data_IF_879069303076
#
_entry.id   IF_879069303076
#
_cell.length_a   1.000
_cell.length_b   1.000
_cell.length_c   1.000
_cell.angle_alpha   90.00
_cell.angle_beta   90.00
_cell.angle_gamma   90.00
#
_symmetry.space_group_name_H-M   'P 1'
#
loop_
_entity.id
_entity.type
_entity.pdbx_description
1 polymer ?
#
# COMPACT_ATOMS: atom_id res chain seq x y z
N UNK A 1 7.09 -18.45 -0.68
CA UNK A 1 5.92 -18.43 -1.68
C UNK A 1 6.88 -17.39 -2.70
N UNK A 2 6.32 -18.05 -4.16
CA UNK A 2 6.61 -17.30 -5.28
C UNK A 2 6.25 -15.66 -5.20
N UNK A 3 6.81 -14.68 -6.15
CA UNK A 3 6.85 -13.25 -5.77
C UNK A 3 5.82 -13.19 -7.52
N UNK A 4 4.65 -12.63 -7.57
CA UNK A 4 3.82 -12.83 -8.72
C UNK A 4 4.35 -11.61 -9.19
N UNK A 5 4.29 -10.22 -8.86
CA UNK A 5 4.45 -9.55 -9.52
C UNK A 5 5.81 -8.32 -8.73
N UNK A 6 6.99 -8.43 -9.58
CA UNK A 6 8.06 -7.74 -9.17
C UNK A 6 8.04 -6.08 -9.93
N UNK A 7 8.41 -5.39 -9.23
CA UNK A 7 8.70 -3.54 -10.12
C UNK A 7 9.65 -3.02 -9.32
N UNK A 8 10.82 -2.93 -10.32
CA UNK A 8 12.16 -2.08 -9.86
C UNK A 8 13.02 -1.47 -10.75
N UNK A 9 13.93 -0.96 -10.36
CA UNK A 9 14.79 -0.44 -11.46
C UNK A 9 16.38 -0.56 -10.87
N UNK A 10 16.32 -1.88 -9.92
CA UNK A 10 17.93 -1.81 -9.60
C UNK A 10 18.03 -1.14 -8.05
N UNK A 11 17.89 -0.54 -7.52
CA UNK A 11 18.38 0.35 -6.15
C UNK A 11 16.97 -0.05 -5.92
N UNK A 12 15.37 0.27 -6.08
CA UNK A 12 13.91 0.19 -5.66
C UNK A 12 13.52 -1.18 -6.00
N UNK A 13 13.12 -2.09 -5.13
CA UNK A 13 12.52 -3.16 -5.44
C UNK A 13 11.14 -3.44 -4.60
N UNK A 14 9.96 -3.91 -5.04
CA UNK A 14 8.71 -4.39 -4.61
C UNK A 14 8.31 -5.44 -5.59
N UNK A 15 7.78 -6.39 -4.36
CA UNK A 15 7.69 -7.52 -4.84
C UNK A 15 6.05 -7.59 -4.44
N UNK A 16 4.71 -8.17 -5.15
CA UNK A 16 3.81 -8.31 -4.49
C UNK A 16 3.78 -9.60 -4.86
N UNK A 17 2.49 -10.50 -3.97
CA UNK A 17 1.78 -11.79 -4.15
C UNK A 17 0.91 -11.64 -4.10
N UNK A 18 0.15 -13.17 -4.56
CA UNK A 18 -0.74 -13.76 -5.39
C UNK A 18 -2.14 -12.75 -5.11
N UNK A 19 -1.84 -12.50 -3.65
CA UNK A 19 -2.97 -11.71 -2.76
C UNK A 19 -3.29 -10.25 -3.08
N UNK A 20 -2.08 -9.93 -3.91
CA UNK A 20 -1.89 -8.18 -4.41
C UNK A 20 -1.10 -7.59 -3.01
N UNK A 21 -1.00 -8.25 -2.28
CA UNK A 21 -0.08 -7.69 -1.01
C UNK A 21 1.67 -7.34 -1.05
N UNK A 22 2.03 -6.31 -0.69
CA UNK A 22 3.25 -5.66 -1.00
C UNK A 22 3.90 -6.41 0.55
N UNK A 23 4.90 -7.74 -0.26
CA UNK A 23 5.93 -8.15 0.60
C UNK A 23 7.21 -7.80 1.09
N UNK A 24 7.39 -7.54 -0.10
CA UNK A 24 9.24 -7.00 0.08
C UNK A 24 9.15 -5.69 -0.59
N UNK A 25 10.18 -4.97 0.19
CA UNK A 25 10.48 -3.39 -0.55
C UNK A 25 11.81 -3.48 -0.08
N UNK A 26 13.12 -3.88 -1.34
CA UNK A 26 14.25 -3.61 -1.59
C UNK A 26 14.87 -2.18 -1.41
N UNK A 27 15.40 -1.73 -0.79
CA UNK A 27 16.24 -0.31 -0.75
C UNK A 27 17.47 -0.49 -0.58
N UNK A 28 18.38 0.01 -0.61
CA UNK A 28 19.00 0.53 -1.71
C UNK A 28 19.52 -0.55 -2.49
N UNK A 29 19.77 -1.80 -1.90
CA UNK A 29 20.48 -2.67 -2.03
C UNK A 29 19.68 -3.99 -2.30
N UNK A 30 19.17 -4.31 -3.32
CA UNK A 30 17.82 -5.62 -3.94
C UNK A 30 18.52 -6.69 -3.91
N UNK A 31 17.98 -7.32 -3.11
CA UNK A 31 18.25 -8.67 -2.40
C UNK A 31 18.91 -8.87 -1.01
N UNK A 32 19.71 -7.98 -0.56
CA UNK A 32 19.74 -7.60 0.76
C UNK A 32 19.13 -6.81 1.59
N UNK A 33 18.69 -5.59 1.75
CA UNK A 33 18.00 -5.03 2.20
C UNK A 33 16.33 -4.74 2.19
N UNK A 34 16.33 -5.27 2.93
CA UNK A 34 14.00 -5.62 2.91
C UNK A 34 13.78 -4.86 3.97
N UNK A 35 13.07 -4.39 3.49
CA UNK A 35 12.73 -3.36 4.82
C UNK A 35 10.86 -3.67 5.03
N UNK A 36 9.93 -4.64 4.78
CA UNK A 36 8.97 -4.96 5.37
C UNK A 36 9.93 -6.50 6.02
N UNK A 37 10.94 -6.96 5.73
CA UNK A 37 11.24 -8.36 6.66
C UNK A 37 9.83 -9.30 6.52
N UNK A 38 9.17 -9.98 5.56
CA UNK A 38 7.86 -10.34 6.13
C UNK A 38 6.66 -9.50 6.87
N UNK A 39 6.72 -8.46 6.99
CA UNK A 39 5.40 -7.88 7.92
C UNK A 39 4.41 -7.49 6.34
N UNK A 40 3.49 -7.39 7.04
CA UNK A 40 2.29 -7.48 5.91
C UNK A 40 1.83 -5.99 5.66
N UNK A 41 2.76 -4.59 4.23
CA UNK A 41 1.76 -3.89 3.93
C UNK A 41 0.53 -3.95 2.83
N UNK A 42 -0.25 -3.52 4.04
CA UNK A 42 -1.58 -4.06 3.51
C UNK A 42 -2.59 -2.66 2.53
N UNK A 43 -3.35 -3.06 1.68
CA UNK A 43 -4.52 -2.18 0.70
C UNK A 43 -5.68 -2.44 1.05
N UNK A 44 -6.82 -1.56 0.99
CA UNK A 44 -7.78 -1.81 1.75
C UNK A 44 -9.17 -0.84 1.39
N UNK A 45 -10.33 -0.89 1.31
CA UNK A 45 -11.33 0.06 0.44
C UNK A 45 -12.67 -0.35 1.53
N UNK A 46 -12.73 0.84 1.91
CA UNK A 46 -14.45 0.84 2.79
C UNK A 46 -15.44 1.82 1.70
N UNK A 47 -16.43 1.23 1.65
CA UNK A 47 -17.69 2.15 1.21
C UNK A 47 -19.01 1.56 1.87
N UNK A 48 -20.08 2.28 2.12
CA UNK A 48 -21.02 2.16 2.68
C UNK A 48 -21.06 1.29 3.93
N UNK A 49 -20.17 1.73 4.56
CA UNK A 49 -20.42 1.22 5.91
C UNK A 49 -19.40 -0.36 6.22
N UNK A 50 -19.06 -1.12 4.95
CA UNK A 50 -18.24 -2.03 4.51
C UNK A 50 -17.27 -1.78 4.44
N UNK A 51 -16.00 -2.62 4.85
CA UNK A 51 -14.62 -2.13 4.81
C UNK A 51 -13.84 -4.08 4.19
N UNK A 52 -12.77 -4.10 3.22
CA UNK A 52 -12.67 -5.30 2.90
C UNK A 52 -10.83 -4.93 2.66
N UNK A 53 -10.23 -5.77 3.16
CA UNK A 53 -8.63 -5.91 2.53
C UNK A 53 -8.60 -6.17 1.43
N UNK A 54 -7.62 -5.64 0.71
CA UNK A 54 -7.54 -6.82 -1.19
C UNK A 54 -7.22 -7.58 -1.19
N UNK A 55 -6.51 -7.85 0.14
CA UNK A 55 -5.62 -9.50 0.48
C UNK A 55 -7.27 -10.67 0.81
N UNK A 56 -8.48 -9.80 1.23
CA UNK A 56 -9.27 -10.70 1.20
C UNK A 56 -9.94 -12.08 0.37
N UNK A 57 -10.39 -13.16 0.54
CA UNK A 57 -11.05 -13.73 -0.21
C UNK A 57 -11.85 -13.48 -1.53
N UNK A 58 -12.58 -12.46 -1.10
CA UNK A 58 -13.67 -11.50 -1.67
C UNK A 58 -13.64 -10.76 -3.09
N UNK A 59 -12.24 -10.74 -2.99
CA UNK A 59 -12.01 -9.94 -4.16
C UNK A 59 -11.08 -11.34 -5.14
N UNK A 60 -12.39 -10.66 -6.44
CA UNK A 60 -11.44 -11.62 -7.67
C UNK A 60 -10.33 -11.06 -8.23
N UNK A 61 -8.90 -11.20 -8.43
CA UNK A 61 -7.89 -10.52 -8.57
C UNK A 61 -7.47 -11.18 -9.85
N UNK A 62 -7.11 -10.52 -11.09
CA UNK A 62 -6.38 -11.25 -11.87
C UNK A 62 -4.64 -9.87 -11.94
N UNK A 63 -3.80 -10.55 -11.94
CA UNK A 63 -2.25 -9.85 -11.71
C UNK A 63 -1.90 -10.48 -13.21
N UNK A 64 -1.67 -9.12 -13.76
CA UNK A 64 -0.16 -9.33 -14.92
C UNK A 64 0.57 -8.05 -14.86
N UNK A 65 1.13 -7.60 -15.88
CA UNK A 65 1.79 -6.69 -16.58
C UNK A 65 0.83 -6.08 -17.58
N UNK A 66 1.05 -4.90 -17.65
CA UNK A 66 1.28 -4.24 -19.60
C UNK A 66 1.88 -4.94 -20.14
N UNK A 67 1.19 -4.93 -21.84
CA UNK A 67 2.46 -5.54 -22.62
C UNK A 67 3.23 -4.82 -23.07
N UNK A 68 4.43 -5.34 -22.97
CA UNK A 68 5.81 -4.91 -23.11
C UNK A 68 6.18 -3.74 -22.44
N UNK A 69 5.90 -3.90 -21.07
CA UNK A 69 5.83 -2.72 -19.71
C UNK A 69 6.32 -3.75 -18.53
N UNK A 70 7.56 -2.88 -17.87
CA UNK A 70 7.39 -3.26 -16.62
C UNK A 70 6.11 -2.59 -15.00
N UNK A 71 5.03 -2.33 -16.01
CA UNK A 71 4.09 -1.56 -15.54
C UNK A 71 2.94 -2.79 -14.96
N UNK A 72 2.70 -2.65 -13.79
CA UNK A 72 1.90 -4.03 -13.44
C UNK A 72 -0.16 -3.14 -14.16
N UNK A 73 -0.84 -4.70 -14.18
CA UNK A 73 -1.70 -4.47 -14.95
C UNK A 73 -3.44 -5.06 -13.72
N UNK A 74 -3.44 -4.55 -13.02
CA UNK A 74 -3.98 -5.54 -12.07
C UNK A 74 -5.15 -4.91 -11.46
N UNK A 75 -6.31 -6.01 -11.97
CA UNK A 75 -7.59 -5.94 -12.01
C UNK A 75 -8.30 -6.68 -10.35
N UNK A 76 -8.70 -6.19 -9.54
CA UNK A 76 -9.40 -6.59 -8.69
C UNK A 76 -11.76 -5.88 -8.18
N UNK A 77 -11.79 -7.32 -8.59
CA UNK A 77 -13.53 -6.97 -8.39
C UNK A 77 -13.61 -7.45 -7.50
N UNK A 78 -14.89 -6.74 -6.13
CA UNK A 78 -15.48 -7.28 -5.45
C UNK A 78 -16.93 -7.17 -5.64
N UNK A 79 -18.00 -7.92 -6.02
CA UNK A 79 -19.42 -7.83 -5.95
C UNK A 79 -20.48 -7.52 -4.68
N UNK A 80 -19.58 -7.77 -3.74
CA UNK A 80 -20.49 -7.28 -2.21
C UNK A 80 -20.53 -5.99 -2.22
N UNK A 81 -18.79 -5.45 -2.20
CA UNK A 81 -19.05 -3.85 -2.37
C UNK A 81 -19.27 -3.11 -3.67
N UNK A 82 -19.80 -3.29 -4.92
CA UNK A 82 -19.90 -3.21 -6.34
C UNK A 82 -18.99 -2.60 -6.54
N UNK A 83 -17.67 -2.82 -6.62
CA UNK A 83 -16.61 -2.10 -7.14
C UNK A 83 -15.92 -3.60 -8.13
N UNK A 84 -15.15 -2.12 -8.67
CA UNK A 84 -14.05 -3.05 -9.43
C UNK A 84 -12.93 -1.87 -9.34
N UNK A 85 -11.77 -2.26 -9.06
CA UNK A 85 -10.28 -0.94 -8.51
C UNK A 85 -9.41 -2.18 -10.04
N UNK A 86 -8.94 -1.53 -10.87
CA UNK A 86 -7.92 -1.46 -11.90
C UNK A 86 -6.73 -0.25 -11.04
N UNK A 87 -5.26 -1.17 -11.01
CA UNK A 87 -4.42 -0.39 -10.40
C UNK A 87 -3.06 -0.58 -10.91
N UNK A 88 -2.33 -0.19 -11.33
CA UNK A 88 -0.94 -0.06 -12.23
C UNK A 88 0.20 0.78 -11.08
N UNK A 89 1.41 -0.66 -10.99
CA UNK A 89 2.11 0.12 -9.80
C UNK A 89 3.70 0.02 -10.97
N UNK A 90 4.47 1.31 -10.57
CA UNK A 90 5.77 1.16 -11.24
C UNK A 90 6.38 1.70 -10.24
N UNK A 91 8.05 1.48 -10.66
CA UNK A 91 9.13 2.24 -10.17
C UNK A 91 9.81 3.08 -11.26
N UNK A 92 9.71 4.39 -11.32
CA UNK A 92 10.70 5.07 -11.94
C UNK A 92 12.29 4.72 -12.51
N UNK A 93 12.81 4.68 -13.63
CA UNK A 93 13.95 3.96 -13.95
C UNK A 93 15.10 4.55 -13.48
N UNK A 94 15.01 5.97 -13.85
CA UNK A 94 16.29 7.14 -12.91
C UNK A 94 15.84 7.49 -11.48
N UNK A 95 14.89 7.22 -11.01
CA UNK A 95 14.89 7.47 -9.52
C UNK A 95 13.91 6.71 -8.72
N UNK A 96 14.29 6.52 -7.04
CA UNK A 96 14.02 5.23 -5.95
C UNK A 96 12.37 5.71 -6.04
N UNK A 97 11.74 6.15 -7.10
CA UNK A 97 9.97 6.41 -6.79
C UNK A 97 9.10 5.10 -7.07
N UNK A 98 8.33 4.85 -6.28
CA UNK A 98 7.55 3.85 -6.77
C UNK A 98 5.89 4.44 -6.91
N UNK A 99 5.53 4.31 -7.72
CA UNK A 99 4.17 4.77 -8.35
C UNK A 99 3.15 3.65 -8.23
N UNK A 100 2.07 3.77 -7.25
CA UNK A 100 0.49 3.14 -8.03
C UNK A 100 -0.18 3.98 -8.04
N UNK A 101 -0.83 3.80 -9.35
CA UNK A 101 -2.03 4.23 -9.62
C UNK A 101 -3.44 3.54 -9.97
N UNK A 102 -4.49 4.21 -9.13
CA UNK A 102 -5.65 2.97 -8.87
C UNK A 102 -6.92 3.93 -9.62
N UNK A 103 -7.79 3.34 -10.13
CA UNK A 103 -8.91 3.81 -10.64
C UNK A 103 -9.67 2.90 -10.01
N UNK A 104 -11.11 3.95 -9.90
CA UNK A 104 -11.95 3.20 -8.67
C UNK A 104 -13.63 3.19 -9.91
N UNK A 105 -13.86 2.10 -9.93
CA UNK A 105 -15.30 1.93 -10.75
C UNK A 105 -16.13 1.31 -9.94
N UNK A 106 -17.26 2.27 -9.52
CA UNK A 106 -18.11 2.40 -8.92
C UNK A 106 -19.40 1.18 -9.67
N UNK A 107 -19.95 -0.02 -9.23
CA UNK A 107 -21.07 -0.45 -9.72
C UNK A 107 -22.28 -0.50 -9.63
N UNK A 108 -22.61 -0.11 -8.14
CA UNK A 108 -23.58 0.35 -7.47
C UNK A 108 -24.61 1.21 -8.19
N UNK A 109 -24.18 1.91 -9.27
CA UNK A 109 -25.07 3.15 -9.88
C UNK A 109 -25.77 4.06 -9.04
N UNK A 110 -24.99 4.36 -8.24
CA UNK A 110 -25.56 5.44 -7.07
C UNK A 110 -24.57 5.88 -6.36
N UNK A 111 -24.41 7.39 -5.76
CA UNK A 111 -23.46 8.41 -5.64
C UNK A 111 -23.46 7.94 -4.43
N UNK A 112 -21.63 7.79 -3.98
CA UNK A 112 -21.40 6.78 -2.29
C UNK A 112 -19.95 7.68 -2.27
N UNK A 113 -19.68 7.73 -0.80
CA UNK A 113 -18.40 7.55 -0.45
C UNK A 113 -17.85 6.37 -0.65
N UNK A 114 -16.39 6.22 -1.25
CA UNK A 114 -15.31 5.26 -1.35
C UNK A 114 -14.20 5.54 -0.50
N UNK A 115 -13.59 5.08 0.26
CA UNK A 115 -12.57 5.41 1.15
C UNK A 115 -11.19 4.31 0.58
N UNK A 116 -9.92 4.72 0.41
CA UNK A 116 -8.57 3.35 -0.30
C UNK A 116 -7.77 3.68 1.51
N UNK A 117 -7.52 2.75 2.18
CA UNK A 117 -6.53 2.75 2.33
C UNK A 117 -5.00 2.07 2.50
N UNK A 118 -4.31 2.82 2.94
CA UNK A 118 -2.83 2.06 3.13
C UNK A 118 -2.12 2.20 4.00
N UNK A 119 -1.64 0.58 4.38
CA UNK A 119 -0.89 0.49 5.56
C UNK A 119 0.46 -0.12 5.03
N UNK A 120 1.63 0.77 5.61
CA UNK A 120 2.78 0.48 5.74
C UNK A 120 3.21 0.21 7.02
N UNK A 121 3.71 -1.08 7.07
CA UNK A 121 4.21 -1.84 7.89
C UNK A 121 5.82 -2.59 8.14
N UNK A 122 6.52 -1.05 8.37
CA UNK A 122 7.81 -1.00 8.29
C UNK A 122 8.62 -1.74 9.24
N UNK A 123 9.64 -2.60 8.64
CA UNK A 123 10.79 -3.24 9.40
C UNK A 123 12.36 -2.50 8.59
N UNK A 124 12.60 -1.52 9.22
CA UNK A 124 13.57 -0.40 8.43
C UNK A 124 15.52 -1.30 9.30
N UNK A 125 16.30 -1.52 8.49
CA UNK A 125 17.19 -1.73 8.53
C UNK A 125 17.80 -3.06 9.11
N UNK A 126 17.00 -4.01 8.80
CA UNK A 126 17.04 -5.41 9.64
C UNK A 126 16.24 -5.76 11.44
N UNK A 127 15.85 -4.83 11.58
CA UNK A 127 15.84 -4.81 13.01
C UNK A 127 14.56 -4.20 13.07
N UNK A 128 13.88 -4.55 14.26
CA UNK A 128 12.34 -4.32 14.68
C UNK A 128 12.34 -3.49 15.94
N UNK A 129 13.28 -2.77 16.13
CA UNK A 129 13.49 -1.89 17.33
C UNK A 129 13.94 -0.15 16.57
N UNK A 130 13.18 0.92 16.76
CA UNK A 130 13.69 2.18 16.26
C UNK A 130 12.64 2.77 15.19
N UNK A 131 12.23 1.71 14.35
CA UNK A 131 11.42 2.35 13.52
C UNK A 131 10.69 3.16 13.91
N UNK A 132 10.57 4.45 13.14
CA UNK A 132 9.47 5.76 13.08
C UNK A 132 8.76 6.36 12.08
N UNK A 133 7.68 6.37 12.35
CA UNK A 133 6.26 7.07 11.55
C UNK A 133 6.19 8.77 12.22
N UNK A 134 5.95 9.36 11.32
CA UNK A 134 4.94 10.40 11.45
C UNK A 134 4.50 11.20 10.21
N UNK A 135 3.66 11.80 10.50
CA UNK A 135 2.94 13.06 9.40
C UNK A 135 4.03 14.06 9.31
N UNK A 136 4.67 14.25 7.98
CA UNK A 136 5.05 15.61 7.69
C UNK A 136 3.98 16.92 6.53
N UNK A 137 4.13 17.71 7.34
CA UNK A 137 3.31 18.68 7.16
C UNK A 137 3.42 19.71 5.92
N UNK A 138 4.45 19.69 5.42
CA UNK A 138 5.20 20.03 4.58
C UNK A 138 4.77 19.53 2.98
N UNK A 139 5.43 18.13 3.14
CA UNK A 139 5.14 17.56 1.66
C UNK A 139 3.96 16.81 1.77
N UNK A 140 3.19 16.97 3.24
CA UNK A 140 1.54 16.38 2.95
C UNK A 140 1.56 14.94 2.86
N UNK A 141 2.47 14.16 3.53
CA UNK A 141 2.58 13.12 3.50
C UNK A 141 3.39 12.42 5.12
N UNK A 142 3.82 10.55 4.63
CA UNK A 142 4.13 9.80 5.91
C UNK A 142 5.42 9.65 5.96
N UNK A 143 6.58 9.92 6.92
CA UNK A 143 7.39 9.84 6.79
C UNK A 143 8.19 8.42 7.43
N UNK A 144 8.46 7.64 7.16
CA UNK A 144 9.00 6.28 8.00
C UNK A 144 10.87 6.60 7.97
N UNK A 145 11.30 6.11 9.06
CA UNK A 145 12.84 6.34 8.83
C UNK A 145 13.36 5.49 10.29
N UNK A 146 14.68 5.13 10.26
CA UNK A 146 15.60 5.01 10.98
C UNK A 146 17.03 5.05 10.53
N UNK A 147 17.96 5.91 11.35
CA UNK A 147 19.40 5.92 11.11
C UNK A 147 19.08 7.09 9.78
N UNK A 148 19.74 6.57 8.50
CA UNK A 148 20.03 6.57 7.37
C UNK A 148 18.96 6.82 6.28
N UNK A 149 18.17 5.76 6.98
CA UNK A 149 16.73 4.96 5.55
C UNK A 149 15.49 5.97 5.73
N UNK A 150 15.15 6.49 5.22
CA UNK A 150 13.93 7.85 4.85
C UNK A 150 12.78 6.93 3.72
N UNK A 151 11.66 6.83 3.93
CA UNK A 151 10.84 6.39 2.99
C UNK A 151 9.44 7.30 2.98
N UNK A 152 9.04 8.35 2.11
CA UNK A 152 8.16 9.26 2.08
C UNK A 152 6.86 8.52 1.46
N UNK A 153 5.17 8.35 2.23
CA UNK A 153 4.40 8.46 1.51
C UNK A 153 3.19 9.13 1.49
N UNK A 154 3.26 9.82 0.48
CA UNK A 154 2.16 10.74 0.14
C UNK A 154 0.83 10.23 -1.26
N UNK A 155 -0.17 10.86 -1.70
CA UNK A 155 -1.48 10.78 -2.38
C UNK A 155 -1.37 11.40 -2.70
N UNK A 156 -2.27 11.21 -4.24
CA UNK A 156 -3.20 12.56 -4.88
C UNK A 156 -4.22 12.27 -4.80
N UNK A 157 -5.80 12.51 -4.84
CA UNK A 157 -6.39 12.34 -5.10
C UNK A 157 -7.66 13.35 -4.98
N UNK A 158 -8.42 13.63 -6.30
CA UNK A 158 -9.32 14.29 -6.19
C UNK A 158 -9.15 15.71 -6.73
N UNK A 159 -7.91 16.01 -6.85
CA UNK A 159 -7.14 17.41 -7.60
C UNK A 159 -6.56 17.89 -5.80
N UNK A 160 -6.03 17.14 -5.11
CA UNK A 160 -5.71 17.20 -3.64
C UNK A 160 -4.71 15.95 -3.45
N UNK A 161 -3.05 17.03 -2.68
CA UNK A 161 -2.03 16.16 -1.89
C UNK A 161 -2.75 16.08 -0.45
N UNK A 162 -2.14 15.03 -0.60
CA UNK A 162 -1.85 14.72 1.24
C UNK A 162 -3.21 13.66 1.16
N UNK A 163 -3.23 12.64 2.24
CA UNK A 163 -4.16 11.87 2.87
C UNK A 163 -4.90 12.53 3.44
N UNK A 164 -6.40 12.39 3.84
CA UNK A 164 -7.94 12.99 4.09
C UNK A 164 -7.50 12.84 5.60
N UNK A 165 -6.71 11.06 5.97
CA UNK A 165 -6.56 10.71 7.64
C UNK A 165 -5.33 10.03 7.25
N UNK A 166 -4.82 10.25 8.56
CA UNK A 166 -3.61 9.56 8.72
C UNK A 166 -3.50 8.85 10.60
N UNK A 167 -2.94 7.67 10.47
CA UNK A 167 -2.58 7.19 11.93
C UNK A 167 -0.89 7.06 11.92
N UNK A 168 -0.54 6.78 13.03
CA UNK A 168 0.89 6.46 13.20
C UNK A 168 0.68 5.41 14.72
N UNK A 169 1.09 4.69 14.87
CA UNK A 169 1.11 3.62 16.55
C UNK A 169 2.13 2.89 16.23
N UNK A 170 2.39 2.08 17.44
CA UNK A 170 2.92 1.12 18.05
C UNK A 170 2.30 -0.17 16.97
N UNK A 171 3.38 -0.80 16.68
CA UNK A 171 2.67 -2.10 16.35
C UNK A 171 1.99 -3.23 17.24
N UNK A 172 1.56 -3.88 17.12
CA UNK A 172 0.13 -4.83 18.07
C UNK A 172 1.23 -5.69 19.29
N UNK A 173 1.46 -5.21 20.16
CA UNK A 173 2.32 -5.18 21.57
C UNK A 173 1.61 -4.76 22.62
N UNK A 174 1.38 -5.50 23.50
CA UNK A 174 0.85 -5.46 24.76
C UNK A 174 -0.43 -5.32 24.82
N UNK A 175 -1.23 -6.14 23.44
CA UNK A 175 -2.27 -5.88 23.49
C UNK A 175 -2.68 -4.82 22.82
N UNK A 176 -2.10 -3.47 22.35
CA UNK A 176 -2.44 -2.75 21.62
C UNK A 176 -3.03 -3.21 20.24
N UNK A 177 -4.02 -2.33 20.14
CA UNK A 177 -4.39 -2.62 18.22
C UNK A 177 -3.80 -2.08 17.76
N UNK A 178 -3.27 -2.56 16.31
CA UNK A 178 -2.31 -1.74 15.45
C UNK A 178 -3.18 -1.19 14.30
N UNK A 179 -2.53 0.02 14.10
CA UNK A 179 -3.16 1.00 13.14
C UNK A 179 -4.08 0.73 12.15
N UNK A 180 -3.25 -0.53 11.34
CA UNK A 180 -4.24 -0.88 10.16
C UNK A 180 -6.02 -1.63 10.73
N UNK A 181 -6.08 -1.82 12.22
CA UNK A 181 -7.71 -2.26 12.62
C UNK A 181 -8.59 -1.60 12.35
N UNK A 182 -7.69 0.71 12.64
CA UNK A 182 -8.28 1.43 12.52
C UNK A 182 -9.60 1.64 11.39
N UNK A 183 -8.46 1.25 10.31
CA UNK A 183 -9.16 1.19 8.97
C UNK A 183 -10.22 0.28 8.99
N UNK A 184 -10.68 -0.36 9.69
CA UNK A 184 -11.60 -1.71 9.56
C UNK A 184 -12.75 -0.76 9.88
N UNK A 185 -13.35 0.02 10.08
CA UNK A 185 -14.56 0.78 11.20
C UNK A 185 -14.38 2.09 9.61
N UNK A 186 -13.74 1.73 8.60
CA UNK A 186 -13.93 3.56 7.80
C UNK A 186 -13.17 4.61 8.49
N UNK A 187 -12.18 4.68 9.70
CA UNK A 187 -11.57 5.81 9.96
C UNK A 187 -9.91 5.65 10.73
N UNK A 188 -9.18 6.34 9.90
CA UNK A 188 -7.93 6.56 10.15
C UNK A 188 -7.27 7.75 11.68
N UNK A 189 -8.19 7.34 12.57
CA UNK A 189 -7.98 8.25 13.81
C UNK A 189 -6.90 7.68 14.88
#
# INVERSE_FOLDING_TARGET
>A
MPRDLPVGNGNLLLNFDSAYQLRDVYYPYVGQENHTHGNVCRFGVWADGAFRWIADPSWARDLRYEEDTLVTDVTCDNLALGLRLQCHDAVDFDRDLYVKRVEVFDTSGKPREVRLFHHFDAYLQGINVGDTAYYEPINQGLIFYKGQRYFWMGCYANGRYGPSQYATGDKEKNGAEGTWRDAEDGCGT
#
